data_IF_794648689057
#
_entry.id   IF_794648689057
#
_cell.length_a   1.000
_cell.length_b   1.000
_cell.length_c   1.000
_cell.angle_alpha   90.00
_cell.angle_beta   90.00
_cell.angle_gamma   90.00
#
_symmetry.space_group_name_H-M   'P 1'
#
loop_
_entity.id
_entity.type
_entity.pdbx_description
1 polymer ?
#
# COMPACT_ATOMS: atom_id res chain seq x y z
N UNK A 1 -8.29 -5.19 11.43
CA UNK A 1 -8.26 -3.70 11.06
C UNK A 1 -7.58 -2.91 12.45
N UNK A 2 -7.42 -1.86 12.13
CA UNK A 2 -6.83 -0.75 12.85
C UNK A 2 -7.84 0.74 12.98
N UNK A 3 -8.49 0.98 13.85
CA UNK A 3 -9.19 2.17 13.76
C UNK A 3 -8.71 3.58 15.09
N UNK A 4 -8.05 4.89 14.49
CA UNK A 4 -7.37 5.30 15.07
C UNK A 4 -7.94 6.59 14.91
N UNK A 5 -8.26 7.03 16.62
CA UNK A 5 -9.16 8.77 16.09
C UNK A 5 -7.98 9.77 17.12
N UNK A 6 -8.01 11.27 16.83
CA UNK A 6 -7.44 11.84 17.45
C UNK A 6 -7.94 13.03 17.10
N UNK A 7 -7.96 14.05 17.81
CA UNK A 7 -8.29 15.49 17.69
C UNK A 7 -7.33 16.37 16.78
N UNK A 8 -6.02 16.09 16.50
CA UNK A 8 -5.35 16.73 15.94
C UNK A 8 -4.25 15.63 14.93
N UNK A 9 -4.51 16.82 13.54
CA UNK A 9 -4.26 15.73 11.88
C UNK A 9 -2.69 14.96 12.28
N UNK A 10 -1.65 15.47 13.30
CA UNK A 10 -0.43 15.12 13.23
C UNK A 10 0.30 14.01 13.49
N UNK A 11 -0.89 13.14 14.75
CA UNK A 11 0.34 11.70 15.25
C UNK A 11 -0.69 10.72 14.88
N UNK A 12 -2.12 10.68 14.98
CA UNK A 12 -2.83 9.42 13.76
C UNK A 12 -1.96 9.07 13.43
N UNK A 13 -1.61 8.77 11.69
CA UNK A 13 -0.92 8.15 11.24
C UNK A 13 0.60 7.42 11.79
N UNK A 14 0.79 8.18 12.48
CA UNK A 14 1.97 8.04 13.57
C UNK A 14 1.75 6.93 14.84
N UNK A 15 1.14 7.33 14.65
CA UNK A 15 0.24 5.84 16.36
C UNK A 15 -0.13 4.50 15.19
N UNK A 16 -1.15 4.93 14.00
CA UNK A 16 -1.14 4.04 13.56
C UNK A 16 -0.13 2.77 12.47
N UNK A 17 0.77 3.41 12.54
CA UNK A 17 1.87 2.82 11.97
C UNK A 17 2.90 1.90 13.14
N UNK A 18 2.63 2.77 14.40
CA UNK A 18 3.42 1.87 15.24
C UNK A 18 2.66 1.15 16.11
N UNK A 19 1.47 0.94 16.07
CA UNK A 19 0.23 0.00 16.00
C UNK A 19 0.71 -0.75 15.61
N UNK A 20 0.57 -1.34 14.21
CA UNK A 20 0.40 -1.77 12.90
C UNK A 20 1.87 -2.66 13.35
N UNK A 21 2.98 -2.15 13.52
CA UNK A 21 4.14 -2.72 13.72
C UNK A 21 4.63 -3.22 15.01
N UNK A 22 3.93 -2.96 15.56
CA UNK A 22 3.88 -3.61 16.98
C UNK A 22 2.80 -4.81 16.75
N UNK A 23 2.29 -4.90 16.20
CA UNK A 23 0.97 -6.15 16.05
C UNK A 23 1.67 -7.18 14.91
N UNK A 24 2.34 -7.01 14.24
CA UNK A 24 3.05 -7.55 12.82
C UNK A 24 4.39 -8.32 13.84
N UNK A 25 4.70 -7.58 14.80
CA UNK A 25 6.26 -8.46 15.35
C UNK A 25 5.38 -9.15 16.66
N UNK A 26 4.30 -8.87 16.67
CA UNK A 26 3.41 -10.13 17.73
C UNK A 26 3.15 -11.11 17.04
N UNK A 27 3.44 -11.30 15.41
CA UNK A 27 2.47 -12.40 14.93
C UNK A 27 1.33 -12.02 13.83
N UNK A 28 0.54 -10.44 14.22
CA UNK A 28 -0.31 -10.32 13.51
C UNK A 28 0.19 -10.16 12.20
N UNK A 29 -0.79 -10.81 11.18
CA UNK A 29 -0.95 -10.31 9.69
C UNK A 29 -2.09 -9.06 9.64
N UNK A 30 -1.28 -8.57 8.61
CA UNK A 30 -2.47 -6.93 8.53
C UNK A 30 -2.79 -6.80 6.58
N UNK A 31 -4.03 -6.99 6.60
CA UNK A 31 -3.90 -7.11 5.23
C UNK A 31 -4.11 -5.77 4.72
N UNK A 32 -4.44 -5.75 3.32
CA UNK A 32 -4.63 -4.54 2.78
C UNK A 32 -5.68 -3.76 2.91
N UNK A 33 -5.77 -2.56 3.16
CA UNK A 33 -6.32 -1.76 3.62
C UNK A 33 -6.68 -2.11 4.97
N UNK A 34 -5.58 -1.98 5.97
CA UNK A 34 -5.79 -2.19 7.38
C UNK A 34 -6.06 -1.27 8.22
N UNK A 35 -5.83 0.18 8.44
CA UNK A 35 -6.40 0.92 8.94
C UNK A 35 -7.11 1.82 8.47
N UNK A 36 -8.00 2.96 9.66
CA UNK A 36 -8.79 3.76 8.80
C UNK A 36 -8.22 5.10 10.23
N UNK A 37 -8.53 6.05 9.90
CA UNK A 37 -7.95 7.08 10.63
C UNK A 37 -9.11 8.50 10.70
N UNK A 38 -9.40 8.93 12.06
CA UNK A 38 -10.42 9.76 11.90
C UNK A 38 -9.28 11.22 12.69
N UNK A 39 -9.08 12.40 12.43
CA UNK A 39 -9.11 13.55 12.68
C UNK A 39 -9.96 14.07 13.23
N UNK A 40 -9.85 15.29 14.15
CA UNK A 40 -10.84 16.09 14.72
C UNK A 40 -12.11 16.69 13.63
N UNK A 41 -11.18 17.15 12.61
CA UNK A 41 -11.85 17.96 11.53
C UNK A 41 -12.59 17.13 10.32
N UNK A 42 -12.18 15.91 10.29
CA UNK A 42 -12.20 14.84 9.20
C UNK A 42 -11.81 14.84 7.91
N UNK A 43 -11.10 16.10 7.98
CA UNK A 43 -10.47 16.47 6.67
C UNK A 43 -9.37 15.84 5.81
N UNK A 44 -9.10 14.80 6.75
CA UNK A 44 -7.98 13.74 6.36
C UNK A 44 -9.25 13.12 5.04
N UNK A 45 -10.71 12.85 5.21
CA UNK A 45 -11.34 11.74 4.80
C UNK A 45 -11.75 12.68 3.65
N UNK A 46 -11.65 14.09 2.85
CA UNK A 46 -12.20 15.33 1.90
C UNK A 46 -12.23 14.03 0.56
N UNK A 47 -10.70 13.85 0.04
CA UNK A 47 -10.83 13.19 -1.21
C UNK A 47 -11.81 11.75 -1.16
N UNK A 48 -12.12 10.90 -0.01
CA UNK A 48 -12.76 9.62 -0.44
C UNK A 48 -14.25 10.51 -0.27
N UNK A 49 -14.51 11.28 0.43
CA UNK A 49 -15.80 11.81 0.35
C UNK A 49 -16.02 12.48 -1.34
N UNK A 50 -15.54 13.22 -1.48
CA UNK A 50 -15.64 13.88 -2.88
C UNK A 50 -15.65 12.53 -4.20
N UNK A 51 -14.89 11.95 -3.76
CA UNK A 51 -15.00 10.37 -5.01
C UNK A 51 -15.90 9.96 -4.65
N UNK A 52 -16.98 9.37 -3.53
CA UNK A 52 -17.52 8.90 -3.63
C UNK A 52 -18.82 9.69 -2.89
N UNK A 53 -19.06 11.03 -3.33
CA UNK A 53 -20.05 11.92 -3.01
C UNK A 53 -20.70 11.42 -1.65
N UNK A 54 -19.99 11.47 -0.58
CA UNK A 54 -20.40 11.50 0.48
C UNK A 54 -19.88 12.60 1.60
N UNK A 55 -20.72 12.24 2.91
CA UNK A 55 -20.20 13.62 3.55
C UNK A 55 -18.93 13.26 4.20
N UNK A 56 -18.22 13.87 4.75
CA UNK A 56 -16.80 13.59 5.76
C UNK A 56 -16.86 11.97 6.45
N UNK A 57 -18.07 12.44 7.29
CA UNK A 57 -18.52 11.14 8.34
C UNK A 57 -18.48 9.99 8.17
N UNK A 58 -19.42 10.00 6.80
CA UNK A 58 -19.98 8.83 6.05
C UNK A 58 -18.91 8.33 5.00
N UNK A 59 -18.06 9.21 4.51
CA UNK A 59 -16.34 8.58 3.95
C UNK A 59 -15.65 7.93 5.13
N UNK A 60 -15.48 8.39 6.08
CA UNK A 60 -14.87 8.07 7.43
C UNK A 60 -15.38 6.42 7.67
N UNK A 61 -16.53 6.66 7.83
CA UNK A 61 -17.78 4.80 8.38
C UNK A 61 -17.51 4.08 6.94
N UNK A 62 -17.81 4.49 5.81
CA UNK A 62 -17.27 3.78 4.93
C UNK A 62 -16.22 3.08 4.71
N UNK A 63 -14.61 3.64 5.20
CA UNK A 63 -13.64 3.93 5.01
C UNK A 63 -12.98 2.66 6.07
N UNK A 64 -13.57 2.79 7.27
CA UNK A 64 -13.65 2.10 8.48
C UNK A 64 -14.16 0.59 8.35
N UNK A 65 -15.35 0.86 7.85
CA UNK A 65 -15.80 -0.09 7.66
C UNK A 65 -15.67 -1.21 7.02
N UNK A 66 -14.88 -0.65 5.46
CA UNK A 66 -14.13 -1.65 4.57
C UNK A 66 -13.08 -1.94 4.85
N UNK A 67 -12.25 -2.04 6.45
CA UNK A 67 -11.27 -2.22 7.03
C UNK A 67 -11.70 -3.14 7.73
N UNK A 68 -12.40 -3.07 8.29
CA UNK A 68 -13.00 -3.98 8.95
C UNK A 68 -13.38 -5.44 8.28
N UNK A 69 -14.36 -5.13 6.90
CA UNK A 69 -14.93 -6.27 6.06
C UNK A 69 -13.30 -6.82 5.50
N UNK A 70 -12.56 -6.25 4.93
CA UNK A 70 -11.44 -7.25 4.39
C UNK A 70 -10.48 -7.94 5.89
N UNK A 71 -10.57 -7.81 6.98
CA UNK A 71 -9.84 -8.01 8.23
C UNK A 71 -10.79 -9.51 8.11
N UNK A 72 -12.22 -9.61 8.15
CA UNK A 72 -12.83 -10.22 8.36
C UNK A 72 -12.91 -11.11 7.37
N UNK A 73 -12.90 -10.65 5.97
CA UNK A 73 -12.58 -11.92 4.99
C UNK A 73 -11.05 -12.30 4.57
N UNK A 74 -10.23 -11.87 5.40
CA UNK A 74 -9.04 -12.49 5.91
C UNK A 74 -8.75 -13.38 6.46
N UNK A 75 -9.46 -13.10 7.83
CA UNK A 75 -9.49 -14.30 8.43
C UNK A 75 -10.47 -15.72 8.20
N UNK A 76 -11.51 -15.31 7.88
CA UNK A 76 -12.32 -16.26 6.80
C UNK A 76 -11.87 -16.88 5.60
N UNK A 77 -10.52 -16.70 5.32
CA UNK A 77 -9.99 -17.44 4.32
C UNK A 77 -10.33 -17.11 3.37
N UNK A 78 -11.40 -16.12 2.78
CA UNK A 78 -12.33 -15.33 1.44
C UNK A 78 -11.70 -14.61 0.97
N UNK A 79 -10.20 -14.27 1.48
CA UNK A 79 -9.31 -13.23 0.39
C UNK A 79 -8.79 -14.08 -0.69
N UNK A 80 -9.10 -13.49 -2.19
CA UNK A 80 -9.32 -14.13 -3.54
C UNK A 80 -7.53 -13.65 -3.73
N UNK A 81 -7.18 -14.79 -2.98
CA UNK A 81 -5.70 -15.13 -3.82
C UNK A 81 -5.64 -15.80 -4.91
N UNK A 82 -5.09 -15.12 -5.89
CA UNK A 82 -5.24 -15.47 -7.40
C UNK A 82 -4.80 -17.05 -7.44
N UNK A 83 -5.12 -18.20 -7.28
CA UNK A 83 -5.30 -19.26 -7.10
C UNK A 83 -4.75 -20.14 -8.28
N UNK A 84 -4.70 -19.93 -8.98
CA UNK A 84 -4.30 -19.95 -10.67
C UNK A 84 -2.73 -19.73 -10.74
N UNK A 85 -1.96 -20.57 -10.42
CA UNK A 85 -0.62 -20.26 -10.77
C UNK A 85 0.39 -19.85 -9.64
N UNK A 86 1.47 -19.59 -9.85
CA UNK A 86 2.33 -19.11 -9.14
C UNK A 86 2.51 -18.00 -8.47
N UNK A 87 2.93 -17.42 -6.87
CA UNK A 87 2.40 -16.49 -6.30
C UNK A 87 3.13 -15.36 -6.99
N UNK A 88 2.70 -14.48 -6.79
CA UNK A 88 3.43 -13.04 -7.27
C UNK A 88 4.25 -12.13 -6.62
N UNK A 89 4.92 -12.10 -6.23
CA UNK A 89 6.21 -11.24 -5.20
C UNK A 89 6.93 -9.89 -5.66
N UNK A 90 6.08 -9.06 -5.76
CA UNK A 90 7.07 -7.51 -5.74
C UNK A 90 8.09 -7.08 -4.69
N UNK A 91 9.21 -7.20 -5.62
CA UNK A 91 10.13 -6.39 -4.58
C UNK A 91 10.35 -5.39 -5.19
N UNK A 92 10.72 -3.87 -4.37
CA UNK A 92 10.57 -2.60 -4.17
C UNK A 92 12.06 -2.58 -3.43
N UNK A 93 13.10 -2.09 -3.96
CA UNK A 93 14.15 -1.18 -3.21
C UNK A 93 14.56 -0.34 -3.79
N UNK A 94 15.44 0.95 -2.80
CA UNK A 94 16.19 1.96 -3.73
C UNK A 94 17.71 1.77 -3.02
N UNK A 95 18.59 0.39 -2.65
CA UNK A 95 19.34 0.30 -2.51
C UNK A 95 20.69 0.03 -3.57
N UNK A 96 21.55 0.41 -3.41
CA UNK A 96 22.48 -0.10 -4.64
C UNK A 96 22.45 -1.57 -4.69
N UNK A 97 22.35 -2.03 -5.65
CA UNK A 97 22.46 -3.55 -5.62
C UNK A 97 23.99 -4.68 -5.53
N UNK A 98 25.08 -3.99 -5.24
CA UNK A 98 25.90 -4.28 -5.45
C UNK A 98 26.78 -4.16 -3.85
N UNK A 99 26.43 -2.84 -3.28
CA UNK A 99 26.82 -2.35 -1.70
C UNK A 99 25.82 -2.29 -0.74
N UNK A 100 24.70 -2.73 -0.97
CA UNK A 100 23.47 -2.50 -0.17
C UNK A 100 23.41 -3.89 0.74
N UNK A 101 23.62 -4.30 2.05
CA UNK A 101 23.58 -5.37 2.92
C UNK A 101 22.28 -6.32 2.79
N UNK A 102 21.00 -5.15 2.70
CA UNK A 102 19.50 -5.38 2.70
C UNK A 102 19.77 -6.36 0.91
N UNK A 103 19.87 -6.09 -0.15
CA UNK A 103 19.95 -6.40 -1.20
C UNK A 103 20.96 -7.50 -1.52
N UNK A 104 22.03 -7.68 -1.05
CA UNK A 104 22.87 -8.78 -0.57
C UNK A 104 21.58 -9.86 0.22
N UNK A 105 21.53 -9.54 1.37
CA UNK A 105 20.46 -10.38 2.27
C UNK A 105 19.33 -10.97 1.06
N UNK A 106 18.96 -10.35 0.60
CA UNK A 106 18.05 -10.48 -0.34
C UNK A 106 18.10 -11.57 -1.73
N UNK A 107 19.37 -11.36 -2.31
CA UNK A 107 19.57 -12.44 -2.65
C UNK A 107 20.13 -13.49 -2.27
N UNK A 108 20.57 -13.63 -1.00
CA UNK A 108 20.23 -15.00 -0.14
C UNK A 108 19.02 -15.43 -0.24
N UNK A 109 18.34 -15.10 0.47
CA UNK A 109 16.78 -14.99 0.91
C UNK A 109 15.93 -15.64 -0.70
N UNK A 110 16.37 -15.05 -1.50
CA UNK A 110 15.92 -15.77 -3.47
C UNK A 110 16.14 -17.09 -3.38
N UNK A 111 17.14 -17.46 -3.08
CA UNK A 111 18.07 -18.75 -3.12
C UNK A 111 17.19 -19.82 -2.55
N UNK A 112 16.71 -19.72 -1.60
CA UNK A 112 15.59 -20.76 -0.78
C UNK A 112 14.16 -20.47 -1.21
N UNK A 113 13.74 -20.00 -1.54
CA UNK A 113 12.35 -19.63 -2.41
C UNK A 113 11.70 -20.71 -3.21
N UNK A 114 10.88 -21.03 -3.38
CA UNK A 114 10.28 -22.14 -4.32
C UNK A 114 9.93 -21.42 -5.40
N UNK A 115 10.62 -21.61 -6.58
CA UNK A 115 10.93 -21.20 -8.26
C UNK A 115 9.78 -21.42 -8.69
N UNK A 116 9.27 -22.52 -8.59
CA UNK A 116 7.79 -23.47 -9.04
C UNK A 116 6.80 -22.61 -8.77
N UNK A 117 6.68 -21.95 -7.92
CA UNK A 117 5.32 -21.35 -6.64
C UNK A 117 5.36 -19.86 -6.40
N UNK A 118 6.61 -18.88 -6.92
CA UNK A 118 6.79 -17.73 -6.61
C UNK A 118 7.66 -17.32 -7.81
N UNK A 119 6.75 -16.59 -8.35
CA UNK A 119 7.58 -15.42 -9.59
C UNK A 119 7.95 -14.11 -8.68
N UNK A 120 8.52 -13.55 -9.16
CA UNK A 120 9.42 -12.13 -8.60
C UNK A 120 9.74 -11.31 -9.44
N UNK A 121 8.92 -9.83 -9.22
CA UNK A 121 9.36 -8.78 -10.24
C UNK A 121 10.05 -8.09 -9.12
N UNK A 122 10.78 -7.39 -9.32
CA UNK A 122 11.67 -6.40 -9.19
C UNK A 122 12.09 -4.93 -9.58
N UNK A 123 11.72 -4.15 -8.70
CA UNK A 123 11.99 -2.41 -9.16
C UNK A 123 12.91 -2.06 -7.93
N UNK A 124 13.72 -1.15 -8.69
CA UNK A 124 14.64 -0.35 -8.11
C UNK A 124 14.48 1.10 -8.33
N UNK A 125 14.28 1.39 -7.32
CA UNK A 125 13.60 2.97 -7.53
C UNK A 125 14.94 4.08 -7.35
N UNK A 126 15.90 3.33 -7.12
CA UNK A 126 17.69 4.33 -7.26
C UNK A 126 18.22 5.02 -8.64
N UNK A 127 17.25 4.58 -9.93
CA UNK A 127 17.81 4.99 -10.88
C UNK A 127 18.01 6.37 -11.82
N UNK A 128 17.04 7.01 -10.24
CA UNK A 128 17.19 8.99 -10.72
C UNK A 128 15.90 9.32 -11.07
N UNK A 129 15.38 8.51 -11.64
CA UNK A 129 13.79 8.59 -12.69
C UNK A 129 12.67 8.42 -11.29
N UNK A 130 12.93 8.62 -10.17
CA UNK A 130 11.53 8.25 -8.89
C UNK A 130 11.47 10.04 -8.78
N UNK A 131 10.66 11.06 -9.35
CA UNK A 131 10.30 12.18 -8.85
C UNK A 131 8.95 11.56 -7.97
N UNK A 132 9.21 13.07 -7.30
CA UNK A 132 7.73 13.50 -5.79
C UNK A 132 6.57 13.85 -6.57
N UNK A 133 5.92 13.84 -5.93
CA UNK A 133 4.51 14.06 -6.57
C UNK A 133 4.21 15.68 -7.08
N UNK A 134 4.82 16.02 -7.99
CA UNK A 134 4.61 18.21 -8.32
C UNK A 134 3.34 18.40 -7.99
N UNK A 135 2.42 17.42 -7.56
CA UNK A 135 0.86 18.71 -6.69
C UNK A 135 0.29 19.42 -7.89
N UNK A 136 -0.78 18.63 -8.57
CA UNK A 136 -1.59 19.09 -9.32
C UNK A 136 -2.70 19.32 -8.99
N UNK A 137 -4.01 20.55 -9.37
CA UNK A 137 -5.61 20.34 -9.11
C UNK A 137 -5.97 19.01 -8.68
N UNK A 138 -6.70 18.90 -8.02
CA UNK A 138 -7.65 18.03 -7.41
C UNK A 138 -8.18 17.26 -8.70
N UNK A 139 -8.90 18.20 -9.34
CA UNK A 139 -9.56 17.64 -10.68
C UNK A 139 -8.55 16.97 -11.47
N UNK A 140 -7.57 17.51 -11.89
CA UNK A 140 -6.33 16.87 -12.73
C UNK A 140 -5.74 15.72 -12.25
N UNK A 141 -5.61 15.57 -11.08
CA UNK A 141 -5.45 14.38 -9.87
C UNK A 141 -6.02 13.91 -10.35
N UNK A 142 -7.22 13.53 -10.21
CA UNK A 142 -8.61 12.57 -10.16
C UNK A 142 -8.42 12.04 -11.61
N UNK A 143 -9.11 13.06 -12.63
CA UNK A 143 -9.75 12.60 -13.58
C UNK A 143 -8.20 11.37 -14.54
N UNK A 144 -7.13 11.94 -14.23
CA UNK A 144 -5.67 10.93 -14.27
C UNK A 144 -5.68 9.66 -12.84
N UNK A 145 -5.93 9.81 -12.19
CA UNK A 145 -6.14 8.66 -10.95
C UNK A 145 -7.05 7.42 -11.28
N UNK A 146 -8.24 7.76 -11.74
CA UNK A 146 -9.35 7.47 -12.31
C UNK A 146 -8.58 5.82 -13.27
N UNK A 147 -7.75 6.53 -14.24
CA UNK A 147 -7.16 5.52 -15.11
C UNK A 147 -6.04 5.16 -14.85
N UNK A 148 -5.73 5.30 -13.87
CA UNK A 148 -4.58 4.57 -12.81
C UNK A 148 -2.89 5.28 -13.33
N UNK A 149 -3.39 6.44 -14.23
CA UNK A 149 -2.30 7.25 -14.59
C UNK A 149 -2.05 8.49 -13.49
N UNK A 150 -0.87 9.04 -14.28
CA UNK A 150 -0.81 11.13 -13.78
C UNK A 150 -0.17 12.06 -15.06
N UNK A 151 -0.76 13.14 -14.87
CA UNK A 151 -0.19 13.68 -15.54
C UNK A 151 0.78 14.25 -16.23
N UNK A 152 2.04 13.47 -15.09
CA UNK A 152 3.16 13.78 -15.45
C UNK A 152 4.05 12.39 -15.57
N UNK A 153 3.09 11.46 -15.57
CA UNK A 153 4.01 10.20 -16.20
C UNK A 153 4.80 9.92 -14.78
N UNK A 154 5.81 8.97 -15.46
CA UNK A 154 7.09 8.19 -14.62
C UNK A 154 7.16 6.96 -13.78
N UNK A 155 7.97 6.56 -13.33
CA UNK A 155 8.20 5.32 -12.61
C UNK A 155 6.89 4.53 -11.96
N UNK A 156 6.85 5.57 -10.91
CA UNK A 156 5.88 5.22 -10.16
C UNK A 156 4.11 4.36 -10.61
N UNK A 157 3.98 5.65 -11.55
CA UNK A 157 2.82 5.40 -12.47
C UNK A 157 3.00 4.42 -13.71
N UNK A 158 4.31 3.83 -13.75
CA UNK A 158 4.17 2.87 -15.67
C UNK A 158 4.88 1.67 -14.85
N UNK A 159 5.41 1.82 -13.88
CA UNK A 159 5.79 0.25 -12.96
C UNK A 159 5.66 0.21 -12.08
N UNK A 160 5.56 0.94 -11.20
CA UNK A 160 5.30 0.40 -9.41
C UNK A 160 3.44 0.50 -9.60
N UNK A 161 3.11 0.92 -10.03
CA UNK A 161 1.26 1.15 -9.80
C UNK A 161 1.06 -0.22 -10.40
N UNK A 162 1.08 -0.30 -11.95
CA UNK A 162 0.90 -1.52 -12.15
C UNK A 162 1.49 -2.86 -11.74
N UNK A 163 2.88 -2.84 -11.34
CA UNK A 163 3.30 -4.30 -10.56
C UNK A 163 2.53 -4.15 -9.24
N UNK A 164 2.42 -3.30 -8.12
CA UNK A 164 1.23 -3.55 -6.75
C UNK A 164 0.04 -4.17 -7.47
N UNK A 165 -0.37 -3.97 -8.59
CA UNK A 165 -1.83 -3.99 -8.92
C UNK A 165 -1.91 -5.74 -9.35
N UNK A 166 -0.83 -6.01 -10.12
CA UNK A 166 -0.52 -7.30 -10.82
C UNK A 166 -0.35 -8.91 -9.36
N UNK A 167 0.25 -7.54 -8.59
CA UNK A 167 1.34 -8.55 -7.14
C UNK A 167 0.26 -9.54 -6.01
N UNK A 168 0.44 -10.47 -5.47
CA UNK A 168 -0.12 -11.16 -4.65
C UNK A 168 0.52 -10.87 -3.33
N UNK A 169 1.65 -10.87 -3.11
CA UNK A 169 3.05 -10.02 -2.27
C UNK A 169 3.76 -8.69 -2.46
N UNK A 170 4.00 -8.30 -1.89
CA UNK A 170 4.91 -6.71 -1.58
C UNK A 170 6.09 -7.58 -0.68
N UNK A 171 7.03 -6.79 -1.17
CA UNK A 171 8.39 -7.16 0.14
C UNK A 171 8.81 -5.45 -0.37
N UNK A 172 9.43 -4.58 0.85
CA UNK A 172 9.73 -3.52 0.34
C UNK A 172 11.26 -3.75 1.24
N UNK A 173 12.13 -3.11 0.82
CA UNK A 173 13.80 -3.62 1.09
C UNK A 173 14.51 -2.15 1.13
#
# INVERSE_FOLDING_TARGET
AILVDGENELYTKNMAKKIAFSLNRAGCMLPGHTFAEATGSLKNQTKNAMHRNLSLKEAFFANAGEAVCHALEYADGRTTAHTDGPARLLCIYAGNKQKSNTCLFWKLVRKFLPKDKIVIREINLRNGEVADCLGCPFEVCLHYSEKGSCFYGGVMVEQVYPALLESDALMIL
#
